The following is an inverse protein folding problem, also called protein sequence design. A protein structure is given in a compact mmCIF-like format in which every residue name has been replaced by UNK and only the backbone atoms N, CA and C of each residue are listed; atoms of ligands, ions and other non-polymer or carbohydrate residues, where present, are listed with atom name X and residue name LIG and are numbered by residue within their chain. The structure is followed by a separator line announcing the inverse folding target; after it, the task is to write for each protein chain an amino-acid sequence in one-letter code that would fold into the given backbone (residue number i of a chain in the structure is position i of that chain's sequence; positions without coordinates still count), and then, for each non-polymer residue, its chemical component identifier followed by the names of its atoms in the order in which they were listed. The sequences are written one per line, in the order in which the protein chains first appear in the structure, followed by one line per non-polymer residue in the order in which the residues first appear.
data_IF_941521757113
#
_entry.id   IF_941521757113
#
_cell.length_a   1.000
_cell.length_b   1.000
_cell.length_c   1.000
_cell.angle_alpha   90.00
_cell.angle_beta   90.00
_cell.angle_gamma   90.00
#
_symmetry.space_group_name_H-M   'P 1'
#
loop_
_entity.id
_entity.type
_entity.pdbx_description
1 polymer ?
#
# COMPACT_ATOMS: atom_id res chain seq x y z
N UNK A 1 -7.13 -2.91 -1.47
CA UNK A 1 -6.99 -1.08 -0.91
C UNK A 1 -6.77 -0.37 -2.21
N UNK A 2 -7.04 0.77 -2.43
CA UNK A 2 -6.66 1.15 -3.61
C UNK A 2 -5.69 2.09 -3.89
N UNK A 3 -4.94 2.97 -4.82
CA UNK A 3 -4.27 3.65 -4.73
C UNK A 3 -4.08 5.05 -3.77
N UNK A 4 -5.12 5.33 -3.28
CA UNK A 4 -5.52 6.35 -2.57
C UNK A 4 -5.68 6.15 -0.87
N UNK A 5 -5.57 4.69 -0.85
CA UNK A 5 -5.34 4.08 0.52
C UNK A 5 -4.17 4.89 1.13
N UNK A 6 -4.52 5.45 2.34
CA UNK A 6 -3.00 5.74 3.67
C UNK A 6 -2.22 4.74 3.71
N UNK A 7 -1.39 5.02 3.38
CA UNK A 7 -0.37 3.61 3.87
C UNK A 7 -0.43 3.49 5.61
N UNK A 8 -0.90 4.18 6.49
CA UNK A 8 -1.06 4.31 7.64
C UNK A 8 -2.12 2.96 7.54
N UNK A 9 -3.18 3.13 6.91
CA UNK A 9 -4.36 2.22 7.01
C UNK A 9 -3.95 0.75 6.35
N UNK A 10 -3.11 1.28 5.29
CA UNK A 10 -2.48 -0.90 4.78
C UNK A 10 -1.54 -1.28 6.02
N UNK A 11 -1.17 -0.64 6.76
CA UNK A 11 0.01 -0.77 7.89
C UNK A 11 -1.21 -1.66 8.63
N UNK A 12 -2.02 -1.32 9.31
CA UNK A 12 -2.97 -1.51 10.22
C UNK A 12 -3.89 -2.54 9.87
N UNK A 13 -4.04 -2.62 8.82
CA UNK A 13 -4.59 -3.79 8.30
C UNK A 13 -3.60 -5.33 8.19
N UNK A 14 -2.67 -5.04 7.93
CA UNK A 14 -1.19 -5.96 7.77
C UNK A 14 -1.26 -6.53 9.09
N UNK A 15 -1.17 -5.40 10.48
CA UNK A 15 -1.18 -6.15 11.99
C UNK A 15 -2.74 -6.45 12.61
N UNK A 16 -3.48 -6.32 11.86
CA UNK A 16 -4.66 -6.96 12.40
C UNK A 16 -4.71 -8.33 11.60
N UNK A 17 -4.69 -8.56 10.40
CA UNK A 17 -5.05 -9.56 10.03
C UNK A 17 -4.12 -10.54 10.20
N UNK A 18 -2.87 -10.30 10.18
CA UNK A 18 -1.59 -11.23 10.56
C UNK A 18 -0.86 -11.51 8.72
N UNK A 19 -1.21 -10.71 8.20
CA UNK A 19 -0.61 -10.65 6.20
C UNK A 19 0.71 -9.50 5.95
N UNK A 20 1.18 -10.36 5.58
CA UNK A 20 2.61 -9.43 5.04
C UNK A 20 2.32 -8.93 3.62
N UNK A 21 1.19 -8.80 3.02
CA UNK A 21 1.23 -8.32 1.84
C UNK A 21 -0.10 -8.09 1.49
N UNK A 22 -0.94 -6.50 0.72
CA UNK A 22 -2.10 -6.87 0.41
C UNK A 22 -2.31 -6.08 -1.29
N UNK A 23 -3.44 -6.48 -2.03
CA UNK A 23 -3.68 -6.14 -3.10
C UNK A 23 -3.91 -4.74 -3.45
N UNK A 24 -3.38 -4.19 -4.41
CA UNK A 24 -3.87 -2.99 -4.42
C UNK A 24 -4.72 -3.00 -6.43
N UNK A 25 -6.03 -2.26 -6.08
CA UNK A 25 -7.39 -2.78 -7.54
C UNK A 25 -7.01 -1.11 -7.45
N UNK A 26 -7.72 -0.97 -8.60
CA UNK A 26 -8.24 0.38 -9.45
C UNK A 26 -9.28 0.76 -8.70
N UNK A 27 -9.22 2.12 -8.64
CA UNK A 27 -10.54 3.04 -7.73
C UNK A 27 -11.48 2.61 -8.21
N UNK A 28 -11.78 2.39 -9.46
CA UNK A 28 -12.93 2.53 -10.56
C UNK A 28 -13.00 1.24 -10.63
N UNK A 29 -12.38 0.21 -10.83
CA UNK A 29 -12.94 -1.36 -10.92
C UNK A 29 -12.03 -2.14 -9.98
N UNK A 30 -13.12 -2.50 -8.96
CA UNK A 30 -12.08 -3.09 -7.66
C UNK A 30 -11.51 -4.46 -7.88
N UNK A 31 -11.74 -5.23 -9.65
CA UNK A 31 -11.73 -6.63 -10.39
C UNK A 31 -10.33 -6.54 -10.32
N UNK A 32 -9.60 -5.07 -11.20
CA UNK A 32 -8.36 -4.58 -11.83
C UNK A 32 -7.11 -4.39 -10.82
N UNK A 33 -6.27 -5.32 -10.73
CA UNK A 33 -5.20 -5.04 -10.16
C UNK A 33 -4.13 -4.50 -10.51
N UNK A 34 -3.85 -3.50 -9.90
CA UNK A 34 -2.96 -2.46 -10.24
C UNK A 34 -1.35 -2.51 -9.82
N UNK A 35 -1.43 -2.99 -8.85
CA UNK A 35 0.19 -3.14 -7.83
C UNK A 35 -0.37 -4.29 -6.49
N UNK A 36 0.97 -4.21 -6.05
CA UNK A 36 0.68 -5.09 -4.46
C UNK A 36 1.25 -4.46 -3.73
N UNK A 37 0.98 -4.27 -2.50
CA UNK A 37 1.82 -3.56 -1.17
C UNK A 37 2.81 -5.37 -0.29
N UNK A 38 3.30 -4.96 -0.17
CA UNK A 38 4.41 -5.90 0.71
C UNK A 38 4.78 -5.14 2.26
N UNK A 39 5.25 -5.81 3.00
CA UNK A 39 5.75 -5.22 4.71
C UNK A 39 6.27 -4.57 3.88
N UNK A 40 7.84 -4.95 3.28
CA UNK A 40 8.64 -4.21 2.86
C UNK A 40 8.66 -2.21 2.47
N UNK A 41 7.38 -2.70 1.89
CA UNK A 41 7.13 -1.35 0.89
C UNK A 41 6.23 -0.22 1.82
N UNK A 42 5.65 -0.86 3.00
CA UNK A 42 5.22 -0.64 4.03
C UNK A 42 5.81 0.35 4.68
N UNK A 43 7.19 -0.42 5.28
CA UNK A 43 8.40 -0.10 6.27
C UNK A 43 8.88 1.20 5.33
N UNK A 44 9.34 0.57 3.95
CA UNK A 44 10.12 2.17 3.04
C UNK A 44 8.96 3.37 3.30
N UNK A 45 7.71 3.54 2.83
CA UNK A 45 7.00 4.34 3.28
C UNK A 45 6.90 4.75 4.10
N UNK A 46 6.70 4.16 5.42
CA UNK A 46 6.56 5.04 6.76
C UNK A 46 8.32 5.49 6.85
N UNK A 47 9.04 5.43 6.30
CA UNK A 47 10.21 5.93 6.10
C UNK A 47 10.29 7.48 5.94
N UNK A 48 9.44 7.28 4.45
CA UNK A 48 9.41 8.64 3.58
C UNK A 48 8.01 9.49 4.56
N UNK A 49 7.30 9.03 5.03
CA UNK A 49 6.27 9.99 6.10
C UNK A 49 7.20 10.54 7.05
N UNK A 50 8.37 9.84 7.70
CA UNK A 50 9.11 10.39 8.74
C UNK A 50 9.69 11.70 8.76
N UNK A 51 9.95 11.46 7.15
CA UNK A 51 10.78 13.15 6.86
C UNK A 51 9.78 13.99 6.44
N UNK A 52 8.65 13.79 5.85
CA UNK A 52 7.25 14.69 5.61
C UNK A 52 6.54 14.06 4.87
N UNK A 53 5.39 14.49 5.33
CA UNK A 53 3.70 14.01 5.11
C UNK A 53 3.04 12.91 4.79
N UNK A 54 2.15 12.49 4.00
CA UNK A 54 1.42 11.28 4.06
C UNK A 54 2.11 10.78 2.72
N UNK A 55 1.78 9.36 2.93
CA UNK A 55 2.22 8.27 1.78
C UNK A 55 0.88 7.58 1.58
N UNK A 56 0.42 7.48 0.35
CA UNK A 56 -0.57 6.32 -0.21
C UNK A 56 -0.45 5.61 -0.44
N UNK A 57 -0.41 4.33 -0.84
CA UNK A 57 -0.63 2.33 -1.38
C UNK A 57 -0.27 2.94 -2.34
N UNK A 58 -0.50 4.12 -3.66
CA UNK A 58 0.29 3.91 -4.80
C UNK A 58 1.50 4.53 -4.86
N UNK A 59 2.59 5.11 -3.93
CA UNK A 59 3.54 5.43 -3.58
C UNK A 59 4.12 4.47 -3.01
N UNK A 60 3.62 3.68 -2.43
CA UNK A 60 4.46 2.42 -1.70
C UNK A 60 4.56 1.33 -2.31
N UNK A 61 3.60 1.24 -3.25
CA UNK A 61 3.54 -0.17 -3.79
C UNK A 61 4.47 -0.75 -4.89
N UNK A 62 4.45 -1.94 -5.02
CA UNK A 62 5.45 -2.92 -6.40
C UNK A 62 4.60 -2.35 -7.42
N UNK A 63 4.80 -2.49 -8.26
CA UNK A 63 3.67 -2.78 -9.69
C UNK A 63 4.06 -4.35 -10.16
N UNK A 64 3.01 -4.86 -10.74
CA UNK A 64 3.22 -5.97 -10.94
C UNK A 64 3.40 -6.01 -12.36
N UNK A 65 3.81 -4.88 -12.75
CA UNK A 65 4.16 -4.79 -14.70
C UNK A 65 5.62 -4.56 -14.88
N UNK A 66 6.04 -4.11 -13.42
CA UNK A 66 8.50 -3.94 -13.51
C UNK A 66 8.88 -5.36 -12.84
#
# INVERSE_FOLDING_TARGET
MTPDTPVMDAFEAMQSDGIGRLLVVDSADPDRLVGLLTRTDVMTALEIMREGGEVTAERGRSTAAE
#
